data_IF_786420836340
#
_entry.id   IF_786420836340
#
_cell.length_a   1.000
_cell.length_b   1.000
_cell.length_c   1.000
_cell.angle_alpha   90.00
_cell.angle_beta   90.00
_cell.angle_gamma   90.00
#
_symmetry.space_group_name_H-M   'P 1'
#
loop_
_entity.id
_entity.type
_entity.pdbx_description
1 polymer ?
#
# COMPACT_ATOMS: atom_id res chain seq x y z
N UNK A 1 -1.25 -16.18 10.79
CA UNK A 1 -1.70 -14.46 9.88
C UNK A 1 -2.79 -14.40 9.51
N UNK A 2 -3.44 -13.12 9.18
CA UNK A 2 -4.99 -12.95 8.71
C UNK A 2 -4.61 -12.88 6.88
N UNK A 3 -5.95 -13.60 6.39
CA UNK A 3 -5.52 -13.09 5.12
C UNK A 3 -7.23 -13.01 4.89
N UNK A 4 -7.23 -12.28 3.64
CA UNK A 4 -8.83 -11.97 2.59
C UNK A 4 -9.70 -13.42 2.75
N UNK A 5 -10.69 -13.49 2.82
CA UNK A 5 -11.80 -14.53 2.18
C UNK A 5 -12.02 -14.27 0.94
N UNK A 6 -11.39 -15.09 0.25
CA UNK A 6 -11.34 -14.77 -1.18
C UNK A 6 -13.39 -15.37 -1.77
N UNK A 7 -13.94 -15.95 -0.80
CA UNK A 7 -14.91 -16.48 -1.41
C UNK A 7 -15.98 -15.87 -1.18
N UNK A 8 -15.93 -14.13 -0.41
CA UNK A 8 -16.94 -13.30 0.00
C UNK A 8 -16.96 -11.91 -0.74
N UNK A 9 -17.23 -11.38 -0.78
CA UNK A 9 -17.77 -10.30 -1.87
C UNK A 9 -16.52 -9.16 -1.32
N UNK A 10 -15.57 -8.64 -2.24
CA UNK A 10 -14.85 -7.76 -2.16
C UNK A 10 -15.14 -6.56 -2.80
N UNK A 11 -15.20 -5.27 -1.86
CA UNK A 11 -16.04 -3.91 -2.34
C UNK A 11 -14.92 -3.24 -2.89
N UNK A 12 -14.79 -2.58 -4.00
CA UNK A 12 -14.33 -2.08 -4.98
C UNK A 12 -14.46 -0.66 -4.82
N UNK A 13 -13.16 0.34 -4.23
CA UNK A 13 -13.79 1.57 -4.16
C UNK A 13 -12.76 2.61 -5.42
N UNK A 14 -11.74 2.40 -5.73
CA UNK A 14 -11.02 2.81 -6.77
C UNK A 14 -9.74 1.93 -6.78
N UNK A 15 -8.92 2.50 -7.72
CA UNK A 15 -7.86 2.69 -8.55
C UNK A 15 -7.09 2.93 -8.98
N UNK A 16 -5.85 3.35 -9.16
CA UNK A 16 -4.63 4.46 -9.76
C UNK A 16 -3.51 4.15 -9.89
N UNK A 17 -2.93 4.46 -11.48
CA UNK A 17 -1.52 4.81 -11.21
C UNK A 17 -0.86 6.15 -10.60
N UNK A 18 0.12 5.48 -9.80
CA UNK A 18 1.17 6.65 -8.93
C UNK A 18 2.63 6.35 -9.15
N UNK A 19 3.18 7.48 -9.17
CA UNK A 19 4.65 7.51 -9.52
C UNK A 19 5.04 8.88 -7.99
N UNK A 20 6.18 8.82 -7.62
CA UNK A 20 6.88 10.02 -6.35
C UNK A 20 7.84 10.50 -7.70
N UNK A 21 7.83 11.95 -7.45
CA UNK A 21 8.93 12.78 -7.88
C UNK A 21 9.81 12.44 -6.94
N UNK A 22 11.50 12.47 -7.54
CA UNK A 22 12.53 12.13 -6.75
C UNK A 22 12.55 13.82 -5.28
N UNK A 23 12.39 12.72 -4.32
CA UNK A 23 13.06 12.85 -2.74
C UNK A 23 11.41 12.85 -2.20
N UNK A 24 10.51 12.44 -2.70
CA UNK A 24 8.97 12.47 -2.07
C UNK A 24 9.45 10.98 -1.17
N UNK A 25 8.33 11.29 -0.22
CA UNK A 25 7.79 10.14 1.03
C UNK A 25 6.49 9.96 0.93
N UNK A 26 6.27 8.65 1.06
CA UNK A 26 4.87 8.35 1.60
C UNK A 26 4.11 9.19 2.80
N UNK A 27 2.91 9.43 2.35
CA UNK A 27 1.93 10.73 3.04
C UNK A 27 1.85 9.45 4.11
N UNK A 28 1.73 10.66 5.52
CA UNK A 28 1.31 9.73 6.56
C UNK A 28 -0.02 9.85 6.72
N UNK A 29 -0.96 8.69 7.26
CA UNK A 29 -1.77 8.75 7.30
C UNK A 29 -2.66 7.19 7.97
N UNK A 30 -4.06 7.55 8.37
CA UNK A 30 -4.50 6.10 8.68
C UNK A 30 -5.02 5.57 7.56
N UNK A 31 -5.18 4.45 7.38
CA UNK A 31 -5.79 3.91 6.00
C UNK A 31 -7.36 3.70 6.79
N UNK A 32 -7.99 4.09 5.41
CA UNK A 32 -9.60 4.20 6.14
C UNK A 32 -10.39 3.08 5.22
N UNK A 33 -9.20 2.33 4.26
CA UNK A 33 -9.57 1.22 3.85
C UNK A 33 -8.58 0.34 3.34
N UNK A 34 -8.80 -0.96 3.06
CA UNK A 34 -7.66 -1.34 2.70
C UNK A 34 -6.87 -1.50 1.83
N UNK A 35 -5.59 -1.34 1.02
CA UNK A 35 -4.83 -0.93 -0.48
C UNK A 35 -4.04 -1.94 -0.31
N UNK A 36 -4.31 -2.41 -1.84
CA UNK A 36 -3.26 -3.34 -2.78
C UNK A 36 -2.37 -2.48 -3.46
N UNK A 37 -1.17 -2.89 -2.99
CA UNK A 37 0.00 -1.68 -3.90
C UNK A 37 1.02 -2.83 -4.45
N UNK A 38 0.97 -2.28 -5.81
CA UNK A 38 1.49 -3.19 -6.67
C UNK A 38 3.01 -2.29 -7.46
N UNK A 39 3.97 -2.42 -7.03
CA UNK A 39 4.96 -1.59 -7.60
C UNK A 39 5.80 -2.57 -9.02
N UNK A 40 6.05 -1.51 -10.04
CA UNK A 40 6.15 -1.98 -11.22
C UNK A 40 7.78 -1.46 -11.47
N UNK A 41 8.29 -0.40 -10.94
CA UNK A 41 9.53 0.48 -11.13
C UNK A 41 9.68 1.03 -9.67
N UNK A 42 10.93 1.04 -9.38
CA UNK A 42 11.58 1.75 -8.71
C UNK A 42 10.85 1.03 -6.79
N UNK A 43 11.34 1.49 -5.84
CA UNK A 43 11.37 1.19 -4.54
C UNK A 43 10.19 2.20 -3.65
N UNK A 44 9.15 1.58 -3.24
CA UNK A 44 8.45 2.25 -2.18
C UNK A 44 8.56 1.96 -1.35
N UNK A 45 8.93 3.24 -0.27
CA UNK A 45 8.96 2.62 0.90
C UNK A 45 8.33 3.78 2.29
N UNK A 46 7.91 2.95 3.03
CA UNK A 46 6.65 3.39 4.36
C UNK A 46 7.05 2.43 5.90
N UNK A 47 6.41 3.17 6.45
CA UNK A 47 6.38 2.50 7.49
C UNK A 47 4.47 2.09 8.13
N UNK A 48 4.46 1.27 8.78
CA UNK A 48 2.98 0.48 8.91
C UNK A 48 3.25 -0.04 10.60
N UNK A 49 2.31 0.86 11.52
CA UNK A 49 2.19 0.41 12.75
C UNK A 49 3.80 0.25 13.29
N UNK A 50 4.87 1.39 12.93
CA UNK A 50 6.38 1.60 13.29
C UNK A 50 6.95 0.17 12.75
N UNK A 51 6.70 -0.66 12.11
CA UNK A 51 6.89 -1.26 11.48
C UNK A 51 7.88 -0.92 9.06
N UNK A 52 8.93 -1.11 9.24
CA UNK A 52 9.72 -0.23 8.31
C UNK A 52 9.43 -1.34 6.75
N UNK A 53 9.05 -1.23 5.64
CA UNK A 53 8.46 -2.18 4.90
C UNK A 53 9.38 -1.24 3.53
N UNK A 54 10.09 -2.23 2.68
CA UNK A 54 10.28 -1.45 1.29
C UNK A 54 9.69 -2.52 0.04
N UNK A 55 8.93 -1.87 -0.47
CA UNK A 55 8.48 -2.69 -1.48
C UNK A 55 8.73 -2.50 -3.49
N UNK A 56 9.39 -3.26 -3.99
CA UNK A 56 10.07 -3.47 -5.29
C UNK A 56 9.44 -3.90 -6.09
N UNK A 57 9.74 -4.00 -7.72
CA UNK A 57 9.14 -4.16 -8.74
C UNK A 57 8.93 -5.90 -8.53
N UNK A 58 7.53 -6.46 -8.98
CA UNK A 58 7.14 -7.93 -8.81
C UNK A 58 6.52 -7.98 -7.45
N UNK A 59 6.85 -7.10 -6.64
CA UNK A 59 6.35 -7.57 -5.15
C UNK A 59 4.88 -6.62 -5.42
N UNK A 60 3.83 -7.37 -4.17
CA UNK A 60 2.78 -6.15 -3.99
C UNK A 60 2.65 -6.46 -2.30
N UNK A 61 2.45 -5.21 -1.85
CA UNK A 61 1.66 -5.27 -0.39
C UNK A 61 0.11 -4.36 -0.08
N UNK A 62 -0.39 -5.07 1.18
CA UNK A 62 -1.55 -4.78 1.21
C UNK A 62 -1.87 -3.66 2.46
N UNK A 63 -2.18 -2.68 2.48
CA UNK A 63 -1.56 -1.90 3.92
C UNK A 63 -3.11 -1.83 4.17
N UNK A 64 -3.46 -2.29 5.71
CA UNK A 64 -4.99 -3.09 6.17
C UNK A 64 -5.58 -1.15 6.78
N UNK A 65 -6.77 -1.40 6.85
CA UNK A 65 -7.69 -0.34 7.53
C UNK A 65 -7.11 -1.08 8.97
N UNK A 66 -7.19 0.85 8.90
CA UNK A 66 -6.84 1.04 10.51
C UNK A 66 -5.29 1.40 11.10
N UNK A 67 -4.68 0.45 9.85
CA UNK A 67 -2.92 0.76 10.31
C UNK A 67 -2.68 1.97 10.09
N UNK A 68 -1.43 2.42 10.93
CA UNK A 68 -1.00 4.46 10.44
C UNK A 68 0.22 4.13 9.53
N UNK A 69 0.21 4.57 8.58
CA UNK A 69 1.06 4.55 8.01
C UNK A 69 1.87 5.82 7.68
N UNK A 70 3.31 5.85 7.44
CA UNK A 70 4.07 6.62 7.41
C UNK A 70 5.51 7.04 6.26
N UNK A 71 5.94 7.63 5.95
CA UNK A 71 6.67 7.87 5.06
C UNK A 71 8.28 8.25 6.30
N UNK A 72 8.81 7.03 6.74
CA UNK A 72 9.86 6.86 7.63
C UNK A 72 11.33 7.34 6.26
N UNK A 73 11.39 7.50 5.40
CA UNK A 73 12.48 7.87 4.21
C UNK A 73 11.79 7.86 2.64
N UNK A 74 12.72 8.65 2.08
CA UNK A 74 12.55 9.03 0.43
C UNK A 74 12.23 7.55 0.26
N UNK A 75 11.14 7.44 -0.97
CA UNK A 75 11.54 6.34 -1.98
C UNK A 75 12.30 6.32 -3.14
N UNK A 76 12.77 5.81 -3.44
CA UNK A 76 13.28 5.64 -5.00
C UNK A 76 12.35 5.75 -6.17
N UNK A 77 11.73 6.31 -6.44
CA UNK A 77 10.92 7.10 -7.75
C UNK A 77 10.04 5.72 -8.01
N UNK A 78 9.18 5.57 -6.80
CA UNK A 78 8.64 4.34 -7.63
C UNK A 78 7.23 4.41 -8.58
N UNK A 79 7.20 3.64 -8.91
CA UNK A 79 6.01 3.37 -9.85
C UNK A 79 4.87 2.32 -9.67
N UNK A 80 3.77 2.62 -9.25
CA UNK A 80 2.60 1.45 -8.62
C UNK A 80 1.31 1.83 -8.92
N UNK A 81 0.73 0.77 -8.94
CA UNK A 81 -0.68 0.69 -8.96
C UNK A 81 -1.36 0.23 -7.49
N UNK A 82 -2.17 1.65 -7.13
CA UNK A 82 -2.74 1.09 -5.74
C UNK A 82 -4.48 0.83 -6.27
N UNK A 83 -4.97 0.30 -5.50
CA UNK A 83 -6.29 0.02 -5.13
C UNK A 83 -6.86 0.07 -3.69
N UNK A 84 -7.89 0.87 -3.76
CA UNK A 84 -8.53 0.76 -2.11
C UNK A 84 -9.99 0.02 -2.53
N UNK A 85 -10.14 -1.03 -1.16
CA UNK A 85 -11.18 -1.99 -1.38
C UNK A 85 -11.31 -2.14 -0.25
N UNK A 86 -12.54 -3.03 0.23
CA UNK A 86 -13.08 -3.52 1.02
C UNK A 86 -13.28 -4.85 0.99
N UNK A 87 -12.32 -5.82 2.18
CA UNK A 87 -12.49 -6.86 1.90
C UNK A 87 -13.14 -7.75 3.35
N UNK A 88 -13.08 -9.08 3.55
CA UNK A 88 -13.49 -9.60 4.81
C UNK A 88 -12.60 -10.55 4.78
N UNK A 89 -11.80 -10.15 6.43
CA UNK A 89 -10.54 -10.62 6.35
C UNK A 89 -10.60 -11.82 7.73
N UNK A 90 -10.23 -12.71 6.94
CA UNK A 90 -10.12 -14.18 7.81
C UNK A 90 -8.73 -14.32 9.05
#
# INVERSE_FOLDING_TARGET
MKGIDLEKPIFYQNASLRFFDKNEKHITRICETDVLLLVFDGTLRFSEDDKKYEVVPGMYHIQRQGTYQTGYDVSDSPKYLFVHFKGIWT
#
